data_IF_484763003714
#
_entry.id   IF_484763003714
#
_cell.length_a   1.000
_cell.length_b   1.000
_cell.length_c   1.000
_cell.angle_alpha   90.00
_cell.angle_beta   90.00
_cell.angle_gamma   90.00
#
_symmetry.space_group_name_H-M   'P 1'
#
loop_
_entity.id
_entity.type
_entity.pdbx_description
1 polymer ?
#
# COMPACT_ATOMS: atom_id res chain seq x y z
N UNK A 1 11.78 4.85 6.01
CA UNK A 1 11.33 4.01 5.07
C UNK A 1 11.94 2.75 5.51
N UNK A 2 11.17 1.57 5.58
CA UNK A 2 11.54 0.07 5.84
C UNK A 2 12.10 -0.56 4.60
N UNK A 3 12.58 -1.96 4.53
CA UNK A 3 12.73 -2.51 3.36
C UNK A 3 11.70 -3.13 2.72
N UNK A 4 10.50 -3.69 3.28
CA UNK A 4 9.44 -4.02 2.96
C UNK A 4 8.27 -2.61 2.22
N UNK A 5 8.46 -1.55 2.80
CA UNK A 5 7.83 -0.31 2.07
C UNK A 5 8.61 -0.04 0.77
N UNK A 6 9.92 0.05 0.89
CA UNK A 6 10.26 0.05 -0.54
C UNK A 6 9.90 -1.11 -1.68
N UNK A 7 9.70 -2.29 -1.16
CA UNK A 7 9.68 -3.52 -2.02
C UNK A 7 8.18 -3.25 -2.80
N UNK A 8 7.24 -3.00 -1.67
CA UNK A 8 5.79 -2.41 -1.60
C UNK A 8 6.08 -1.40 -2.65
N UNK A 9 6.69 -0.20 -3.12
CA UNK A 9 6.34 1.07 -3.85
C UNK A 9 7.41 0.17 -5.23
N UNK A 10 8.18 -0.59 -5.60
CA UNK A 10 8.22 -1.25 -6.41
C UNK A 10 7.49 -2.14 -6.98
N UNK A 11 6.58 -3.22 -6.16
CA UNK A 11 5.62 -3.73 -6.80
C UNK A 11 4.42 -3.26 -7.20
N UNK A 12 4.25 -2.12 -6.57
CA UNK A 12 3.12 -0.86 -6.81
C UNK A 12 2.90 -0.07 -8.26
N UNK A 13 4.66 -0.20 -9.07
CA UNK A 13 5.17 0.66 -10.14
C UNK A 13 4.23 0.93 -10.76
N UNK A 14 4.45 2.52 -9.75
CA UNK A 14 3.75 4.23 -9.83
C UNK A 14 4.43 4.38 -11.45
N UNK A 15 2.83 4.99 -12.28
CA UNK A 15 2.63 5.44 -12.93
C UNK A 15 3.69 7.07 -13.05
N UNK A 16 3.84 7.73 -13.71
CA UNK A 16 4.15 9.34 -14.60
C UNK A 16 3.18 9.99 -13.57
N UNK A 17 1.98 9.73 -12.48
CA UNK A 17 1.14 10.36 -12.08
C UNK A 17 1.24 10.00 -10.16
N UNK A 18 2.54 9.73 -10.22
CA UNK A 18 2.56 8.55 -9.03
C UNK A 18 1.50 7.51 -8.24
N UNK A 19 0.56 6.82 -9.47
CA UNK A 19 -0.55 5.96 -9.76
C UNK A 19 -0.19 4.77 -9.55
N UNK A 20 -0.40 3.99 -8.78
CA UNK A 20 -0.22 2.62 -9.14
C UNK A 20 -1.06 2.01 -9.41
N UNK A 21 -1.78 0.65 -10.06
CA UNK A 21 -2.50 -0.77 -10.19
C UNK A 21 -3.26 -0.98 -8.87
N UNK A 22 -4.40 -1.39 -8.53
CA UNK A 22 -4.83 -2.34 -7.59
C UNK A 22 -3.90 -3.25 -7.17
N UNK A 23 -3.09 -3.20 -6.15
CA UNK A 23 -2.22 -4.57 -5.74
C UNK A 23 -2.95 -5.36 -4.82
N UNK A 24 -3.45 -6.90 -5.24
CA UNK A 24 -3.73 -7.94 -4.45
C UNK A 24 -2.93 -8.54 -3.15
N UNK A 25 -3.68 -8.46 -1.72
CA UNK A 25 -2.66 -9.19 -0.64
C UNK A 25 -1.99 -10.59 -1.46
N UNK A 26 -2.36 -11.23 -1.94
CA UNK A 26 -1.42 -12.47 -3.12
C UNK A 26 -0.35 -12.10 -3.53
N UNK A 27 -0.26 -11.20 -4.88
CA UNK A 27 0.73 -10.00 -5.28
C UNK A 27 2.03 -9.79 -4.25
N UNK A 28 1.53 -9.20 -2.96
CA UNK A 28 2.34 -9.02 -2.19
C UNK A 28 2.67 -9.90 -1.30
N UNK A 29 2.02 -10.96 -1.17
CA UNK A 29 2.66 -12.31 -0.56
C UNK A 29 3.72 -12.84 -1.50
N UNK A 30 3.40 -13.15 -2.86
CA UNK A 30 4.28 -13.17 -3.37
C UNK A 30 5.63 -12.54 -3.62
N UNK A 31 5.69 -11.06 -3.33
CA UNK A 31 6.80 -10.42 -3.54
C UNK A 31 7.19 -10.83 -1.98
N UNK A 32 7.27 -11.84 -1.21
CA UNK A 32 7.59 -11.41 0.33
C UNK A 32 7.87 -10.39 1.32
N UNK A 33 6.29 -9.82 0.95
CA UNK A 33 6.34 -8.44 1.48
C UNK A 33 5.28 -9.28 3.07
N UNK A 34 5.98 -9.65 4.35
CA UNK A 34 5.31 -9.66 5.27
C UNK A 34 3.81 -8.86 5.48
N UNK A 35 3.13 -9.37 5.45
CA UNK A 35 1.44 -8.86 5.52
C UNK A 35 0.80 -8.78 7.23
N UNK A 36 1.15 -8.13 8.48
CA UNK A 36 0.42 -8.71 9.05
C UNK A 36 -0.89 -8.12 9.87
N UNK A 37 -1.57 -8.33 10.79
CA UNK A 37 -2.67 -7.90 11.18
C UNK A 37 -3.01 -6.61 10.40
N UNK A 38 -4.23 -6.15 9.91
CA UNK A 38 -4.34 -4.66 9.48
C UNK A 38 -3.42 -3.96 8.45
N UNK A 39 -2.63 -4.48 7.77
CA UNK A 39 -1.41 -3.92 6.81
C UNK A 39 -0.79 -2.34 7.31
N UNK A 40 0.13 -3.27 7.91
CA UNK A 40 1.38 -1.66 8.79
C UNK A 40 1.50 -0.79 8.13
N UNK A 41 2.02 -1.10 6.42
CA UNK A 41 2.31 0.08 5.54
C UNK A 41 1.58 1.16 5.24
N UNK A 42 -0.08 0.65 5.36
CA UNK A 42 -0.81 1.92 5.52
C UNK A 42 -1.57 2.25 7.18
N UNK A 43 -0.67 2.41 7.89
CA UNK A 43 -1.03 2.90 9.23
C UNK A 43 -0.30 4.50 9.00
N UNK A 44 -1.18 4.95 9.70
CA UNK A 44 -0.78 6.89 9.85
C UNK A 44 0.71 6.96 10.34
N UNK A 45 1.31 6.05 11.27
CA UNK A 45 2.68 5.92 11.60
C UNK A 45 3.48 5.77 10.67
N UNK A 46 3.29 4.78 9.20
CA UNK A 46 4.29 4.89 7.65
C UNK A 46 4.63 5.31 7.33
N UNK A 47 5.77 5.31 6.79
CA UNK A 47 6.13 6.40 6.17
C UNK A 47 4.90 6.53 4.36
N UNK A 48 4.51 5.27 4.13
CA UNK A 48 3.53 5.28 2.67
C UNK A 48 2.74 6.26 2.66
N UNK A 49 1.99 5.89 3.62
CA UNK A 49 0.75 6.54 4.24
C UNK A 49 1.16 7.67 4.93
N UNK A 50 2.03 8.59 4.89
CA UNK A 50 2.48 9.86 4.81
C UNK A 50 2.51 10.26 3.46
N UNK A 51 3.45 9.85 2.73
CA UNK A 51 4.04 10.50 1.88
C UNK A 51 2.73 9.87 0.65
N UNK A 52 1.91 9.28 0.63
CA UNK A 52 0.87 8.73 -0.69
C UNK A 52 -0.42 8.85 -0.11
N UNK A 53 -1.22 9.03 -1.46
CA UNK A 53 -2.63 8.95 -1.34
C UNK A 53 -2.90 6.91 -1.43
N UNK A 54 -3.17 6.52 -0.26
CA UNK A 54 -3.42 4.95 -0.24
C UNK A 54 -4.69 4.74 -0.02
N UNK A 55 -5.66 4.09 -1.05
CA UNK A 55 -7.11 3.44 -0.90
C UNK A 55 -6.92 2.01 -1.05
N UNK A 56 -7.57 1.92 -0.19
CA UNK A 56 -7.29 0.17 0.29
C UNK A 56 -8.97 -0.54 0.45
N UNK A 57 -9.22 -1.58 -0.08
CA UNK A 57 -10.32 -2.19 0.01
C UNK A 57 -10.41 -3.39 0.96
N UNK A 58 -11.63 -3.71 1.58
CA UNK A 58 -11.36 -4.81 2.65
C UNK A 58 -12.83 -5.37 2.16
N UNK A 59 -13.21 -5.34 1.34
CA UNK A 59 -14.54 -6.10 0.52
C UNK A 59 -14.61 -7.29 0.17
N UNK A 60 -13.52 -7.98 0.11
CA UNK A 60 -12.96 -9.26 -0.57
C UNK A 60 -13.01 -10.75 0.05
N UNK A 61 -12.47 -10.12 1.42
CA UNK A 61 -12.02 -11.05 2.50
C UNK A 61 -13.14 -10.86 3.85
N UNK A 62 -13.83 -11.39 4.47
CA UNK A 62 -14.60 -11.91 5.80
C UNK A 62 -13.25 -11.61 6.54
N UNK A 63 -13.52 -10.20 6.85
CA UNK A 63 -12.29 -9.48 8.29
C UNK A 63 -11.72 -8.50 8.24
N UNK A 64 -11.56 -8.07 9.33
CA UNK A 64 -10.39 -6.45 9.15
C UNK A 64 -9.42 -7.08 8.55
N UNK A 65 -9.09 -7.63 7.19
CA UNK A 65 -7.84 -7.88 6.40
C UNK A 65 -7.95 -6.88 5.54
N UNK A 66 -7.25 -6.18 4.70
CA UNK A 66 -6.87 -5.36 3.53
C UNK A 66 -6.50 -6.20 2.59
N UNK A 67 -7.74 -6.28 1.47
CA UNK A 67 -7.50 -7.05 0.55
C UNK A 67 -6.82 -6.64 -0.98
N UNK A 68 -7.08 -5.56 -1.17
CA UNK A 68 -6.15 -4.60 -1.80
C UNK A 68 -5.63 -3.66 -1.68
N UNK A 69 -5.04 -2.51 -2.10
CA UNK A 69 -4.22 -1.22 -2.18
C UNK A 69 -3.83 -0.81 -3.32
N UNK A 70 -4.42 0.54 -3.22
CA UNK A 70 -3.84 1.24 -4.38
C UNK A 70 -3.06 2.80 -4.01
N UNK A 71 -2.23 2.78 -4.27
CA UNK A 71 -1.06 4.18 -4.51
C UNK A 71 -2.44 5.51 -5.33
N UNK A 72 -2.85 6.30 -4.93
CA UNK A 72 -3.15 7.32 -6.12
C UNK A 72 -2.68 8.63 -5.70
N UNK A 73 -1.30 8.45 -5.87
CA UNK A 73 -0.13 9.89 -5.98
C UNK A 73 0.53 10.37 -4.73
N UNK A 74 0.96 11.40 -4.76
CA UNK A 74 1.14 11.82 -3.38
C UNK A 74 0.58 12.55 -2.80
N UNK A 75 0.56 12.76 -1.49
CA UNK A 75 -0.06 12.75 -0.35
C UNK A 75 0.67 14.41 -0.25
N UNK A 76 0.17 15.62 -1.01
CA UNK A 76 0.60 16.92 -1.14
C UNK A 76 0.46 17.50 0.06
N UNK A 77 1.60 17.78 0.93
CA UNK A 77 1.68 18.36 2.24
C UNK A 77 1.83 19.71 2.04
N UNK A 78 0.87 19.99 1.33
CA UNK A 78 0.36 22.02 0.84
C UNK A 78 -0.76 22.16 2.05
N UNK A 79 -0.96 21.92 3.04
CA UNK A 79 -1.37 22.96 4.33
C UNK A 79 -1.13 23.60 5.15
#
# INVERSE_FOLDING_TARGET
>A
MTENEKKLLKLASLDKNDCSEWITREQIKEAGIKIGNGFPYTRKTSYLNKTYLITKDTNITKGNSIDIVKFEGFKNENN
#
